data_IF_740931444717
#
_entry.id   IF_740931444717
#
_cell.length_a   1.000
_cell.length_b   1.000
_cell.length_c   1.000
_cell.angle_alpha   90.00
_cell.angle_beta   90.00
_cell.angle_gamma   90.00
#
_symmetry.space_group_name_H-M   'P 1'
#
loop_
_entity.id
_entity.type
_entity.pdbx_description
1 polymer ?
#
# COMPACT_ATOMS: atom_id res chain seq x y z
N UNK A 1 -12.20 5.08 -2.95
CA UNK A 1 -11.83 5.73 -2.02
C UNK A 1 -11.39 5.58 -1.23
N UNK A 2 -10.34 5.84 -0.66
CA UNK A 2 -10.00 5.31 1.04
C UNK A 2 -9.19 7.15 1.59
N UNK A 3 -9.20 7.63 2.00
CA UNK A 3 -8.35 8.78 2.37
C UNK A 3 -8.22 8.88 4.13
N UNK A 4 -6.94 7.99 4.14
CA UNK A 4 -6.36 7.93 5.55
C UNK A 4 -6.56 9.84 5.93
N UNK A 5 -6.72 9.57 7.22
CA UNK A 5 -6.61 11.41 7.95
C UNK A 5 -5.20 11.77 7.27
N UNK A 6 -4.94 12.69 6.14
CA UNK A 6 -4.34 13.31 5.44
C UNK A 6 -3.37 13.88 6.51
N UNK A 7 -1.67 13.68 6.29
CA UNK A 7 -0.98 14.73 7.30
C UNK A 7 -1.35 16.35 6.70
N UNK A 8 -1.79 17.31 7.64
CA UNK A 8 -1.55 18.34 7.13
C UNK A 8 0.32 18.67 6.66
N UNK A 9 0.10 19.79 5.22
CA UNK A 9 0.89 20.49 4.45
C UNK A 9 2.49 20.74 5.32
N UNK A 10 2.00 21.90 6.36
CA UNK A 10 2.54 22.32 7.11
C UNK A 10 3.56 21.13 8.39
N UNK A 11 2.85 20.24 9.18
CA UNK A 11 3.84 19.74 9.98
C UNK A 11 4.68 18.62 8.91
N UNK A 12 3.83 18.55 8.30
CA UNK A 12 4.92 16.91 6.96
C UNK A 12 6.16 17.61 6.70
N UNK A 13 5.93 19.21 5.95
CA UNK A 13 6.64 19.68 5.54
C UNK A 13 8.37 20.12 6.57
N UNK A 14 7.79 20.65 7.58
CA UNK A 14 8.37 20.32 8.96
C UNK A 14 9.27 19.54 8.97
N UNK A 15 9.07 18.33 8.68
CA UNK A 15 10.05 17.10 9.47
C UNK A 15 11.22 16.93 8.20
N UNK A 16 10.85 17.72 7.06
CA UNK A 16 12.56 17.71 6.47
C UNK A 16 12.75 19.39 6.46
N UNK A 17 12.70 20.03 7.65
CA UNK A 17 13.44 21.52 8.08
C UNK A 17 12.51 22.17 6.91
N UNK A 18 11.58 22.05 6.02
CA UNK A 18 10.88 22.85 5.24
C UNK A 18 9.82 23.73 5.69
N UNK A 19 9.62 24.59 5.26
CA UNK A 19 8.51 25.35 5.52
C UNK A 19 7.61 25.69 4.44
N UNK A 20 5.80 25.83 4.75
CA UNK A 20 5.61 26.27 4.15
C UNK A 20 6.02 27.53 2.56
N UNK A 21 6.02 28.56 2.68
CA UNK A 21 6.83 29.40 2.25
C UNK A 21 8.04 29.31 1.17
N UNK A 22 8.68 28.34 1.95
CA UNK A 22 10.10 27.26 1.01
C UNK A 22 9.18 26.80 -0.22
N UNK A 23 8.40 25.70 0.03
CA UNK A 23 7.33 24.96 -0.59
C UNK A 23 7.03 26.14 -1.91
N UNK A 24 6.04 27.19 -1.54
CA UNK A 24 5.57 28.05 -2.22
C UNK A 24 6.14 28.37 -3.42
N UNK A 25 7.58 28.92 -2.86
CA UNK A 25 8.81 29.64 -3.56
C UNK A 25 9.20 28.77 -4.76
N UNK A 26 8.97 27.26 -4.38
CA UNK A 26 9.81 26.26 -4.82
C UNK A 26 8.62 26.36 -6.04
N UNK A 27 7.31 26.05 -5.87
CA UNK A 27 6.14 25.75 -7.13
C UNK A 27 6.23 26.99 -7.82
N UNK A 28 6.41 28.24 -7.21
CA UNK A 28 6.20 29.80 -8.15
C UNK A 28 7.35 29.51 -8.83
N UNK A 29 8.61 29.39 -8.58
CA UNK A 29 10.21 29.03 -9.53
C UNK A 29 9.97 27.96 -10.94
N UNK A 30 8.84 27.01 -9.99
CA UNK A 30 8.56 25.86 -10.86
C UNK A 30 7.33 25.55 -12.17
N UNK A 31 6.60 26.76 -11.83
CA UNK A 31 5.43 26.87 -12.52
C UNK A 31 4.66 26.73 -13.70
N UNK A 32 6.13 26.79 -14.82
CA UNK A 32 6.50 26.38 -16.18
C UNK A 32 6.32 25.29 -16.43
N UNK A 33 6.67 24.73 -15.28
CA UNK A 33 7.59 23.34 -15.28
C UNK A 33 6.85 22.01 -14.56
N UNK A 34 5.48 21.64 -14.88
CA UNK A 34 4.61 21.13 -13.96
C UNK A 34 5.29 19.41 -13.59
N UNK A 35 6.30 19.23 -14.55
CA UNK A 35 6.82 17.56 -14.93
C UNK A 35 7.84 17.69 -13.04
N UNK A 36 8.71 19.37 -12.83
CA UNK A 36 9.40 19.15 -11.78
C UNK A 36 8.73 19.26 -10.35
N UNK A 37 7.99 19.82 -10.71
CA UNK A 37 6.81 19.67 -9.44
C UNK A 37 6.41 18.31 -8.94
N UNK A 38 5.56 17.74 -10.06
CA UNK A 38 5.36 16.14 -9.57
C UNK A 38 6.45 15.60 -9.83
N UNK A 39 7.06 15.47 -9.67
CA UNK A 39 8.42 14.32 -9.08
C UNK A 39 8.75 14.46 -7.93
N UNK A 40 9.20 15.96 -7.88
CA UNK A 40 9.57 16.47 -6.58
C UNK A 40 8.60 16.20 -5.61
N UNK A 41 7.26 16.10 -5.85
CA UNK A 41 6.47 15.75 -4.58
C UNK A 41 6.34 14.34 -4.56
N UNK A 42 6.39 13.49 -5.28
CA UNK A 42 6.57 12.18 -5.65
C UNK A 42 7.81 11.43 -4.99
N UNK A 43 8.82 12.56 -5.02
CA UNK A 43 10.10 12.03 -4.37
C UNK A 43 10.37 12.20 -3.14
N UNK A 44 9.43 13.47 -2.70
CA UNK A 44 9.45 13.67 -1.14
C UNK A 44 7.89 13.26 -0.58
N UNK A 45 7.09 12.26 -1.38
CA UNK A 45 6.33 12.04 -0.53
C UNK A 45 4.82 12.99 -0.19
N UNK A 46 5.16 14.32 -0.83
CA UNK A 46 4.02 15.50 -0.74
C UNK A 46 2.45 14.97 -1.80
N UNK A 47 1.44 14.95 -1.36
CA UNK A 47 0.24 14.34 -2.07
C UNK A 47 -0.16 15.53 -3.01
N UNK A 48 -1.46 15.45 -3.56
CA UNK A 48 -1.95 16.96 -4.27
C UNK A 48 -2.71 17.11 -2.88
N UNK A 49 -3.29 16.62 -2.15
CA UNK A 49 -3.90 17.39 -0.55
C UNK A 49 -3.03 18.13 0.14
N UNK A 50 -1.78 18.23 0.08
CA UNK A 50 -0.56 19.00 0.58
C UNK A 50 -0.11 20.19 -0.23
N UNK A 51 -0.35 19.49 -2.00
CA UNK A 51 -0.08 20.72 -2.50
C UNK A 51 -1.57 21.90 -2.55
N UNK A 52 -2.52 21.13 -2.36
CA UNK A 52 -3.79 22.25 -2.36
C UNK A 52 -3.83 23.12 -0.89
N UNK A 53 -3.01 22.61 0.20
CA UNK A 53 -2.94 22.94 1.19
C UNK A 53 -1.66 24.34 1.19
N UNK A 54 -0.47 23.88 0.68
CA UNK A 54 0.77 24.83 0.25
C UNK A 54 0.36 26.00 -0.62
N UNK A 55 -0.65 25.67 -1.58
CA UNK A 55 -1.37 26.65 -2.31
C UNK A 55 -2.09 27.32 -2.70
N UNK A 56 -3.09 26.95 -1.54
CA UNK A 56 -4.67 27.48 -1.43
C UNK A 56 -5.51 27.06 -2.49
N UNK A 57 -5.21 26.64 -3.13
CA UNK A 57 -5.93 25.86 -4.58
C UNK A 57 -6.44 24.86 -4.89
N UNK A 58 -8.06 24.46 -5.06
CA UNK A 58 -8.74 22.97 -5.30
C UNK A 58 -7.70 21.87 -5.99
N UNK A 59 -8.03 20.45 -4.96
CA UNK A 59 -6.96 19.32 -5.47
C UNK A 59 -7.34 19.51 -6.76
N UNK A 60 -8.59 19.14 -7.60
CA UNK A 60 -8.88 19.20 -8.78
C UNK A 60 -8.08 20.44 -9.92
N UNK A 61 -7.89 21.75 -9.35
CA UNK A 61 -7.18 22.45 -10.51
C UNK A 61 -5.65 21.50 -10.37
N UNK A 62 -4.96 20.93 -8.94
CA UNK A 62 -3.50 20.58 -9.38
C UNK A 62 -3.45 19.42 -10.34
N UNK A 63 -4.55 18.44 -10.40
CA UNK A 63 -4.85 17.17 -11.18
C UNK A 63 -4.82 17.80 -12.72
N UNK A 64 -5.44 18.82 -13.03
CA UNK A 64 -5.41 19.42 -13.76
C UNK A 64 -4.59 20.10 -14.67
N UNK A 65 -3.63 20.53 -13.66
CA UNK A 65 -2.19 21.07 -13.82
C UNK A 65 -1.17 20.33 -14.09
N UNK A 66 -1.22 18.71 -13.38
CA UNK A 66 -0.49 17.53 -13.86
C UNK A 66 -1.30 17.23 -15.14
N UNK A 67 -2.17 17.13 -15.62
CA UNK A 67 -2.68 16.26 -16.44
C UNK A 67 -2.05 16.68 -17.91
N UNK A 68 -1.77 18.08 -17.94
CA UNK A 68 -1.54 19.24 -19.32
C UNK A 68 0.10 18.66 -19.86
N UNK A 69 0.96 17.22 -18.66
CA UNK A 69 2.15 17.07 -19.07
C UNK A 69 1.86 15.51 -19.06
N UNK A 70 0.85 14.67 -19.40
CA UNK A 70 0.30 13.63 -19.02
C UNK A 70 0.86 12.32 -17.77
N UNK A 71 0.61 13.74 -16.48
CA UNK A 71 1.12 13.17 -15.13
C UNK A 71 -0.60 12.96 -14.69
N UNK A 72 -0.72 11.96 -13.91
CA UNK A 72 -1.97 11.68 -12.85
C UNK A 72 -1.92 11.82 -11.53
N UNK A 73 -2.55 12.99 -10.77
CA UNK A 73 -1.78 13.29 -9.36
C UNK A 73 -2.24 11.99 -8.51
N UNK A 74 -3.02 11.26 -8.99
CA UNK A 74 -3.38 10.21 -8.09
C UNK A 74 -2.25 9.12 -7.61
N UNK A 75 -1.24 9.32 -8.55
CA UNK A 75 0.05 8.70 -8.77
C UNK A 75 0.78 8.84 -7.43
N UNK A 76 0.74 10.41 -7.15
CA UNK A 76 1.70 10.46 -6.07
C UNK A 76 0.64 10.66 -4.52
N UNK A 77 -0.40 10.76 -4.95
CA UNK A 77 -1.26 10.66 -3.25
C UNK A 77 -1.04 9.17 -2.46
N UNK A 78 -0.74 8.55 -3.33
CA UNK A 78 -0.42 6.71 -2.47
C UNK A 78 1.37 6.60 -2.26
N UNK A 79 2.37 7.43 -2.95
CA UNK A 79 3.48 7.09 -2.59
C UNK A 79 4.04 6.82 -1.60
N UNK A 80 3.22 8.36 -0.52
CA UNK A 80 4.06 7.96 0.65
C UNK A 80 3.66 7.21 1.55
N UNK A 81 3.08 6.11 1.21
CA UNK A 81 2.37 5.05 2.52
C UNK A 81 2.64 4.03 2.24
N UNK A 82 3.04 3.17 3.29
CA UNK A 82 2.95 1.66 2.92
C UNK A 82 1.70 0.95 2.66
N UNK A 83 0.86 1.55 3.87
CA UNK A 83 -0.08 0.90 3.30
C UNK A 83 -1.21 1.52 3.79
N UNK A 84 -1.57 1.93 1.82
CA UNK A 84 -2.34 3.24 1.94
C UNK A 84 -3.36 3.09 1.91
N UNK A 85 -4.26 2.09 2.42
CA UNK A 85 -5.69 1.69 2.57
C UNK A 85 -6.22 2.06 3.87
N UNK A 86 -7.84 2.57 4.20
CA UNK A 86 -8.28 2.84 5.71
C UNK A 86 -8.62 1.76 5.85
N UNK A 87 -8.33 0.58 6.23
CA UNK A 87 -8.52 -0.43 7.39
C UNK A 87 -9.69 -0.40 8.17
N UNK A 88 -9.94 0.57 8.85
CA UNK A 88 -10.65 0.98 10.26
C UNK A 88 -10.06 0.16 11.30
N UNK A 89 -11.13 -1.09 11.40
CA UNK A 89 -11.21 -1.67 12.72
C UNK A 89 -10.17 -2.99 12.22
N UNK A 90 -9.88 -2.76 10.78
CA UNK A 90 -8.95 -4.21 10.41
C UNK A 90 -7.71 -3.97 10.39
N UNK A 91 -7.29 -2.63 10.89
CA UNK A 91 -6.14 -2.07 10.88
C UNK A 91 -5.12 -3.41 11.68
N UNK A 92 -5.56 -3.83 12.71
CA UNK A 92 -5.03 -4.78 13.47
C UNK A 92 -5.07 -6.34 12.76
N UNK A 93 -4.89 -6.55 11.78
CA UNK A 93 -5.22 -7.47 11.10
C UNK A 93 -3.25 -7.19 10.42
N UNK A 94 -2.91 -6.03 9.56
CA UNK A 94 -1.57 -5.70 9.11
C UNK A 94 -0.66 -6.08 10.54
N UNK A 95 0.18 -7.05 10.19
CA UNK A 95 1.47 -7.17 11.07
C UNK A 95 2.21 -8.21 11.06
N UNK A 96 3.79 -8.32 11.50
CA UNK A 96 4.68 -9.01 11.42
C UNK A 96 4.59 -10.67 11.32
N UNK A 97 4.89 -11.20 10.63
CA UNK A 97 4.78 -12.62 10.18
C UNK A 97 5.41 -13.09 11.96
N UNK A 98 5.39 -13.95 12.62
CA UNK A 98 5.59 -14.47 13.39
C UNK A 98 5.17 -16.09 13.08
N UNK A 99 5.38 -16.68 12.62
CA UNK A 99 5.37 -18.02 11.89
C UNK A 99 6.70 -18.62 11.98
N UNK A 100 6.53 -19.84 12.20
CA UNK A 100 7.54 -20.82 12.33
C UNK A 100 7.58 -21.39 10.86
N UNK A 101 8.85 -22.72 10.37
CA UNK A 101 8.30 -24.02 9.14
C UNK A 101 8.09 -23.35 8.46
N UNK A 102 6.48 -23.90 8.30
CA UNK A 102 6.19 -24.10 6.80
C UNK A 102 5.47 -22.59 6.37
N UNK A 103 5.12 -21.84 7.62
CA UNK A 103 4.38 -20.32 7.35
C UNK A 103 4.95 -19.58 7.66
N UNK A 104 6.49 -19.69 7.50
CA UNK A 104 8.06 -18.76 7.81
C UNK A 104 8.38 -18.00 6.53
N UNK A 105 8.27 -16.30 6.75
CA UNK A 105 9.32 -15.74 5.55
C UNK A 105 10.00 -16.43 5.24
N UNK A 106 11.00 -17.25 4.88
CA UNK A 106 12.07 -18.21 4.21
C UNK A 106 11.23 -18.89 3.58
N UNK A 107 10.25 -19.73 3.98
CA UNK A 107 9.04 -20.82 3.54
C UNK A 107 8.59 -20.16 2.04
N UNK A 108 7.91 -19.46 2.80
CA UNK A 108 6.65 -18.59 1.95
C UNK A 108 7.57 -17.59 0.85
N UNK A 109 8.54 -16.94 0.73
CA UNK A 109 9.66 -16.74 0.07
C UNK A 109 9.26 -17.53 -1.08
N UNK A 110 10.32 -18.56 -0.76
CA UNK A 110 10.27 -19.86 -1.25
C UNK A 110 9.10 -20.33 -2.30
N UNK A 111 7.82 -20.26 -1.85
CA UNK A 111 6.85 -20.73 -2.44
C UNK A 111 6.16 -20.16 -3.73
N UNK A 112 6.28 -18.60 -3.70
CA UNK A 112 6.06 -17.32 -3.59
C UNK A 112 6.66 -17.24 -5.21
N UNK A 113 7.83 -17.30 -5.22
CA UNK A 113 9.10 -17.39 -5.93
C UNK A 113 8.98 -18.30 -6.80
N UNK A 114 8.49 -19.17 -6.65
CA UNK A 114 7.88 -20.92 -7.39
C UNK A 114 6.47 -20.59 -8.49
N UNK A 115 5.43 -19.47 -7.98
CA UNK A 115 4.49 -18.73 -8.37
C UNK A 115 4.56 -17.67 -9.70
N UNK A 116 5.24 -16.85 -9.15
CA UNK A 116 5.97 -15.53 -9.87
C UNK A 116 6.43 -15.78 -11.55
N UNK A 117 5.56 -14.89 -12.12
CA UNK A 117 6.20 -15.15 -13.64
C UNK A 117 7.34 -14.15 -13.82
N UNK A 118 7.94 -13.19 -12.95
CA UNK A 118 8.89 -12.81 -13.58
C UNK A 118 9.94 -12.84 -11.53
N UNK A 119 10.58 -13.87 -11.56
CA UNK A 119 11.46 -13.73 -10.25
C UNK A 119 12.07 -12.71 -9.95
N UNK A 120 12.99 -12.26 -10.58
CA UNK A 120 13.48 -10.61 -10.09
C UNK A 120 13.02 -9.73 -9.67
N UNK A 121 11.61 -9.65 -9.80
CA UNK A 121 10.42 -8.97 -9.26
C UNK A 121 10.83 -8.47 -7.50
N UNK A 122 10.26 -9.50 -7.20
CA UNK A 122 10.50 -10.28 -5.56
C UNK A 122 11.11 -8.97 -4.97
N UNK A 123 12.81 -9.07 -4.63
CA UNK A 123 13.20 -8.61 -3.99
C UNK A 123 13.34 -6.67 -4.59
N UNK A 124 13.27 -6.38 -5.23
CA UNK A 124 12.79 -4.74 -5.81
C UNK A 124 11.21 -4.46 -5.16
N UNK A 125 10.38 -5.67 -4.99
CA UNK A 125 9.03 -4.71 -4.13
C UNK A 125 8.90 -4.90 -2.69
N UNK A 126 10.16 -5.69 -2.31
CA UNK A 126 10.15 -4.87 -1.19
C UNK A 126 11.33 -3.87 -0.71
N UNK A 127 12.41 -3.95 -1.55
CA UNK A 127 13.64 -2.40 -1.69
C UNK A 127 13.17 -1.01 -2.18
N UNK A 128 12.52 -1.21 -3.54
CA UNK A 128 11.63 -0.14 -3.72
C UNK A 128 10.52 0.83 -2.79
N UNK A 129 10.07 -0.05 -2.32
CA UNK A 129 9.29 0.19 -1.08
C UNK A 129 10.15 0.91 -0.15
N UNK A 130 11.09 0.78 -0.04
CA UNK A 130 12.21 1.31 0.90
C UNK A 130 12.44 3.03 0.50
N UNK A 131 11.73 3.26 -0.72
CA UNK A 131 12.23 4.54 -1.24
C UNK A 131 10.75 5.65 -0.36
N UNK A 132 10.29 4.48 0.19
CA UNK A 132 9.19 5.45 1.41
C UNK A 132 9.40 5.67 2.83
N UNK A 133 10.87 5.43 3.23
CA UNK A 133 11.16 5.77 4.58
C UNK A 133 11.40 7.22 3.92
N UNK A 134 10.95 8.02 4.07
CA UNK A 134 10.41 9.91 3.51
C UNK A 134 11.48 10.18 4.50
N UNK A 135 11.77 10.23 5.74
CA UNK A 135 12.58 11.03 6.37
C UNK A 135 14.09 10.64 6.19
N UNK A 136 14.57 9.46 5.78
CA UNK A 136 15.43 8.91 5.33
C UNK A 136 16.15 8.44 6.58
N UNK A 137 16.17 8.35 7.99
CA UNK A 137 16.04 7.93 8.91
C UNK A 137 16.00 6.70 9.63
N UNK A 138 15.74 5.77 8.76
CA UNK A 138 15.91 4.22 8.98
C UNK A 138 14.59 3.87 9.46
N UNK A 139 13.59 4.49 9.69
CA UNK A 139 12.65 3.86 10.18
C UNK A 139 11.15 3.95 9.28
N UNK A 140 10.56 3.63 9.52
CA UNK A 140 8.68 3.86 9.41
C UNK A 140 7.97 4.14 10.68
N UNK A 141 7.56 5.33 10.55
CA UNK A 141 6.49 5.87 11.94
C UNK A 141 5.36 5.39 10.86
N UNK A 142 4.44 5.75 12.07
CA UNK A 142 2.79 5.46 12.17
C UNK A 142 2.32 6.02 10.56
N UNK A 143 3.21 7.11 10.10
CA UNK A 143 3.28 8.01 8.82
C UNK A 143 3.01 7.46 7.89
N UNK A 144 4.20 6.59 7.40
CA UNK A 144 4.94 6.22 6.44
C UNK A 144 4.59 4.71 6.44
N UNK A 145 4.11 3.91 7.93
CA UNK A 145 3.55 2.52 7.52
C UNK A 145 1.74 3.10 7.08
N UNK A 146 1.09 3.56 7.40
CA UNK A 146 0.04 4.08 7.45
C UNK A 146 -0.52 3.46 8.54
N UNK A 147 -0.20 2.98 9.26
CA UNK A 147 -0.85 2.18 10.36
C UNK A 147 -0.33 2.40 12.14
N UNK A 148 -0.87 2.81 12.50
CA UNK A 148 -0.56 3.03 13.83
C UNK A 148 -0.15 2.16 15.34
N UNK A 149 -0.73 0.94 15.23
CA UNK A 149 -0.32 -0.25 16.14
C UNK A 149 1.21 -0.92 15.95
N UNK A 150 1.83 -0.77 14.93
CA UNK A 150 3.42 -1.22 14.94
C UNK A 150 4.36 -0.31 15.50
N UNK A 151 4.21 0.82 15.77
CA UNK A 151 4.62 1.54 16.08
C UNK A 151 6.38 1.91 15.12
N UNK A 152 7.18 2.35 15.50
CA UNK A 152 8.14 2.61 14.71
C UNK A 152 8.88 1.43 13.78
N UNK A 153 8.89 1.27 13.07
CA UNK A 153 9.54 0.11 12.37
C UNK A 153 11.03 0.07 11.78
N UNK A 154 12.40 -0.79 12.02
CA UNK A 154 13.11 -0.36 11.18
C UNK A 154 12.92 -0.59 9.45
N UNK A 155 13.75 0.62 8.42
CA UNK A 155 13.30 0.67 7.15
C UNK A 155 14.17 -0.71 6.41
N UNK A 156 13.66 -1.26 6.64
CA UNK A 156 14.47 -2.55 6.02
C UNK A 156 13.30 -4.05 5.16
N UNK A 157 13.89 -4.16 4.01
CA UNK A 157 12.89 -5.03 2.75
C UNK A 157 12.17 -6.27 3.87
N UNK A 158 13.21 -6.75 4.91
CA UNK A 158 12.69 -7.83 5.80
C UNK A 158 11.70 -7.84 6.40
N UNK A 159 11.88 -6.52 7.03
CA UNK A 159 10.83 -6.13 7.81
C UNK A 159 8.91 -5.83 7.19
N UNK A 160 8.95 -5.60 6.18
CA UNK A 160 8.05 -5.26 4.92
C UNK A 160 8.10 -6.42 4.58
N UNK A 161 8.57 -7.38 4.40
CA UNK A 161 8.91 -8.90 3.84
C UNK A 161 7.46 -9.45 5.15
N UNK A 162 7.87 -9.94 6.58
CA UNK A 162 7.48 -9.54 7.59
C UNK A 162 6.12 -9.08 7.80
N UNK A 163 6.10 -7.89 7.36
CA UNK A 163 4.67 -7.22 7.52
C UNK A 163 3.38 -7.92 6.57
N UNK A 164 4.13 -8.23 4.80
CA UNK A 164 3.44 -8.41 4.18
C UNK A 164 2.80 -9.75 4.14
N UNK A 165 3.53 -10.91 4.68
CA UNK A 165 3.69 -12.18 4.85
C UNK A 165 2.04 -12.24 6.14
N UNK A 166 2.32 -11.49 7.24
CA UNK A 166 2.07 -11.68 8.38
C UNK A 166 0.29 -11.47 8.41
N UNK A 167 0.25 -10.05 7.42
CA UNK A 167 -0.71 -9.63 6.43
C UNK A 167 -1.45 -10.55 6.12
N UNK A 168 -0.66 -11.17 5.26
CA UNK A 168 -1.56 -12.23 4.54
C UNK A 168 -2.31 -13.53 4.99
N UNK A 169 -1.09 -13.82 5.66
CA UNK A 169 -2.05 -14.98 6.95
C UNK A 169 -2.96 -14.45 8.18
N UNK A 170 -2.86 -13.39 8.64
CA UNK A 170 -4.10 -12.69 9.46
C UNK A 170 -5.78 -12.64 8.73
N UNK A 171 -5.03 -12.39 7.67
CA UNK A 171 -6.27 -12.15 6.42
C UNK A 171 -6.91 -13.30 6.01
N UNK A 172 -6.21 -14.11 5.23
CA UNK A 172 -6.62 -15.48 4.49
C UNK A 172 -7.36 -16.32 5.72
N UNK A 173 -6.36 -16.43 7.36
CA UNK A 173 -7.16 -17.19 8.55
C UNK A 173 -8.04 -16.91 8.91
N UNK A 174 -9.06 -15.51 8.46
CA UNK A 174 -10.17 -15.16 9.35
C UNK A 174 -11.27 -15.54 8.42
N UNK A 175 -11.13 -15.79 6.88
CA UNK A 175 -11.73 -16.61 6.28
C UNK A 175 -12.01 -17.97 6.32
N UNK A 176 -13.69 -18.34 5.93
CA UNK A 176 -14.09 -19.94 5.77
C UNK A 176 -14.02 -19.69 4.13
N UNK A 177 -14.05 -21.27 3.93
CA UNK A 177 -14.44 -21.49 2.53
C UNK A 177 -15.12 -21.21 1.68
N UNK A 178 -16.17 -20.88 2.17
CA UNK A 178 -17.41 -20.09 1.89
C UNK A 178 -17.03 -18.84 1.26
N UNK A 179 -16.42 -18.32 2.22
CA UNK A 179 -16.36 -17.09 1.88
C UNK A 179 -15.01 -16.42 1.09
N UNK A 180 -14.05 -17.46 0.98
CA UNK A 180 -13.12 -17.45 0.01
C UNK A 180 -13.26 -17.41 -1.41
N UNK A 181 -14.52 -18.53 -1.76
CA UNK A 181 -14.79 -18.83 -2.77
C UNK A 181 -15.62 -18.08 -3.48
N UNK A 182 -16.39 -17.07 -2.55
CA UNK A 182 -17.30 -15.80 -2.65
C UNK A 182 -16.29 -14.81 -3.40
N UNK A 183 -15.29 -14.50 -2.55
CA UNK A 183 -14.44 -13.40 -3.10
C UNK A 183 -13.53 -13.73 -4.48
N UNK A 184 -13.32 -14.89 -4.57
CA UNK A 184 -12.46 -15.24 -5.49
C UNK A 184 -13.20 -15.36 -6.94
N UNK A 185 -14.86 -15.52 -6.93
CA UNK A 185 -15.19 -15.84 -7.49
C UNK A 185 -15.94 -14.10 -8.10
N UNK A 186 -16.23 -13.27 -7.34
CA UNK A 186 -16.57 -12.05 -7.51
C UNK A 186 -15.58 -11.37 -8.11
N UNK A 187 -13.98 -11.49 -7.81
CA UNK A 187 -13.03 -11.10 -7.89
C UNK A 187 -12.84 -11.03 -9.68
N UNK A 188 -13.15 -12.30 -10.29
CA UNK A 188 -13.02 -12.97 -12.00
C UNK A 188 -14.42 -11.74 -12.40
N UNK A 189 -15.77 -10.93 -11.93
CA UNK A 189 -16.56 -10.63 -12.45
C UNK A 189 -16.66 -9.03 -12.63
N UNK A 190 -15.33 -8.54 -11.71
CA UNK A 190 -15.12 -7.30 -11.66
C UNK A 190 -15.83 -6.14 -10.72
N UNK A 191 -16.52 -6.82 -10.21
CA UNK A 191 -17.86 -5.87 -8.97
C UNK A 191 -16.97 -5.87 -7.70
N UNK A 192 -16.58 -4.70 -7.78
CA UNK A 192 -15.36 -4.23 -7.22
C UNK A 192 -16.04 -3.32 -5.29
N UNK A 193 -17.34 -2.84 -5.85
CA UNK A 193 -18.21 -2.22 -4.69
C UNK A 193 -18.77 -3.68 -3.83
N UNK A 194 -19.10 -4.75 -4.58
CA UNK A 194 -19.86 -5.88 -3.67
C UNK A 194 -18.32 -6.65 -2.90
N UNK A 195 -17.05 -6.91 -3.77
CA UNK A 195 -16.11 -7.74 -3.21
C UNK A 195 -15.66 -6.41 -2.07
N UNK A 196 -15.67 -5.35 -2.23
CA UNK A 196 -15.24 -4.72 -0.76
C UNK A 196 -16.26 -4.91 0.13
N UNK A 197 -17.40 -4.78 -0.26
CA UNK A 197 -18.13 -5.24 1.45
C UNK A 197 -18.26 -6.29 2.05
N UNK A 198 -17.72 -7.61 0.72
CA UNK A 198 -18.37 -8.71 1.55
C UNK A 198 -16.82 -9.19 2.21
N UNK A 199 -15.66 -8.54 1.46
CA UNK A 199 -14.43 -8.70 2.14
C UNK A 199 -14.74 -8.17 3.66
N UNK A 200 -14.50 -6.53 3.77
CA UNK A 200 -15.16 -5.73 5.20
C UNK A 200 -15.58 -6.74 6.19
N UNK A 201 -17.25 -7.37 5.68
CA UNK A 201 -17.67 -8.23 6.52
C UNK A 201 -17.28 -9.85 6.87
N UNK A 202 -16.60 -10.29 6.17
CA UNK A 202 -15.83 -11.43 6.54
C UNK A 202 -14.45 -11.55 7.35
N UNK A 203 -13.86 -10.17 7.34
CA UNK A 203 -12.79 -10.34 8.05
C UNK A 203 -12.93 -9.38 9.34
N UNK A 204 -14.59 -8.69 9.85
CA UNK A 204 -14.70 -8.36 11.02
C UNK A 204 -15.70 -9.05 11.95
N UNK A 205 -15.71 -10.10 10.95
CA UNK A 205 -16.54 -11.26 11.80
C UNK A 205 -16.07 -11.94 12.77
N UNK A 206 -15.50 -12.70 13.57
CA UNK A 206 -14.67 -13.38 14.41
C UNK A 206 -14.81 -14.73 13.13
N UNK A 207 -13.79 -15.50 12.90
CA UNK A 207 -13.68 -16.73 12.08
C UNK A 207 -14.78 -17.86 12.74
N UNK A 208 -15.43 -17.74 11.84
CA UNK A 208 -16.56 -19.32 12.45
C UNK A 208 -14.85 -20.39 12.18
N UNK A 209 -14.98 -21.07 13.08
CA UNK A 209 -13.84 -22.41 12.60
C UNK A 209 -13.84 -23.49 11.96
N UNK A 210 -13.29 -23.16 11.27
CA UNK A 210 -12.66 -23.46 10.09
C UNK A 210 -11.12 -23.15 9.86
N UNK A 211 -10.48 -23.78 10.33
CA UNK A 211 -8.73 -23.66 10.27
C UNK A 211 -8.38 -24.01 9.05
N UNK A 212 -7.87 -23.56 7.66
CA UNK A 212 -7.38 -24.09 6.80
C UNK A 212 -6.13 -25.18 7.16
N UNK A 213 -5.96 -26.20 6.63
CA UNK A 213 -4.31 -26.62 6.43
C UNK A 213 -3.57 -26.02 6.54
N UNK A 214 -2.21 -26.11 7.24
CA UNK A 214 -0.80 -24.99 7.11
C UNK A 214 -0.65 -25.28 5.55
N UNK A 215 -0.90 -26.83 4.92
CA UNK A 215 -0.47 -26.27 3.41
C UNK A 215 -1.17 -25.87 2.44
N UNK A 216 -2.54 -25.56 2.68
CA UNK A 216 -3.64 -25.05 2.29
C UNK A 216 -3.50 -23.33 2.46
N UNK A 217 -3.33 -22.76 3.55
CA UNK A 217 -2.65 -21.72 3.92
C UNK A 217 -1.45 -21.43 3.24
N UNK A 218 -0.62 -22.07 3.42
CA UNK A 218 0.44 -21.64 2.79
C UNK A 218 0.62 -21.80 1.37
N UNK A 219 0.09 -22.21 0.22
CA UNK A 219 -0.60 -22.00 -0.78
C UNK A 219 -1.33 -21.24 -1.56
N UNK A 220 -2.18 -20.86 -0.37
CA UNK A 220 -3.21 -19.28 -0.98
C UNK A 220 -2.25 -18.08 -0.30
N UNK A 221 -1.67 -18.53 0.72
CA UNK A 221 -0.06 -16.76 0.79
C UNK A 221 0.33 -16.35 0.05
N UNK A 222 1.33 -17.91 -0.56
CA UNK A 222 2.47 -17.50 -1.40
C UNK A 222 1.45 -17.33 -3.07
N UNK A 223 0.16 -17.93 -3.18
CA UNK A 223 -0.68 -17.84 -4.52
C UNK A 223 -1.09 -16.06 -4.71
N UNK A 224 -1.83 -15.29 -3.62
CA UNK A 224 -1.99 -14.60 -3.35
C UNK A 224 -0.52 -13.38 -3.45
N UNK A 225 0.32 -13.61 -2.88
CA UNK A 225 1.34 -13.04 -2.93
C UNK A 225 1.93 -12.55 -4.54
N UNK A 226 2.62 -13.91 -5.09
CA UNK A 226 2.79 -14.39 -6.09
C UNK A 226 1.73 -12.47 -7.43
N UNK A 227 0.62 -12.93 -7.08
CA UNK A 227 -0.58 -11.89 -7.90
C UNK A 227 -0.19 -10.58 -7.53
N UNK A 228 -0.83 -10.37 -6.13
CA UNK A 228 0.63 -8.67 -5.98
C UNK A 228 1.39 -7.51 -7.11
N UNK A 229 2.35 -9.17 -6.45
CA UNK A 229 3.67 -8.53 -7.03
C UNK A 229 3.80 -8.87 -8.70
N UNK A 230 3.07 -9.70 -9.13
CA UNK A 230 3.20 -9.93 -10.17
C UNK A 230 2.28 -8.39 -10.85
N UNK A 231 1.04 -8.01 -10.28
CA UNK A 231 -0.07 -6.49 -10.54
C UNK A 231 0.91 -5.43 -10.11
N UNK A 232 1.75 -5.53 -9.15
CA UNK A 232 2.34 -4.28 -9.33
C UNK A 232 3.04 -4.05 -9.92
N UNK A 233 4.16 -4.69 -10.87
CA UNK A 233 4.74 -4.58 -11.57
C UNK A 233 4.37 -4.23 -13.06
N UNK A 234 3.24 -5.67 -13.76
CA UNK A 234 3.10 -5.48 -14.94
C UNK A 234 1.80 -5.35 -15.58
N UNK A 235 0.48 -4.90 -14.28
CA UNK A 235 -0.64 -4.70 -14.94
C UNK A 235 -0.28 -3.24 -15.02
N UNK A 236 -1.42 -2.50 -15.96
CA UNK A 236 -2.21 -1.06 -15.51
C UNK A 236 -3.04 -0.99 -14.38
N UNK A 237 -2.63 -1.72 -13.44
CA UNK A 237 -3.48 -1.65 -12.29
C UNK A 237 -2.53 -0.15 -11.21
N UNK A 238 -3.08 0.58 -10.82
CA UNK A 238 -2.72 1.75 -9.92
C UNK A 238 -2.56 1.39 -8.52
N UNK A 239 -1.34 -0.10 -8.55
CA UNK A 239 -1.15 -0.31 -7.12
C UNK A 239 -0.04 0.62 -6.51
N UNK A 240 -0.55 1.21 -6.10
CA UNK A 240 0.23 2.82 -5.31
C UNK A 240 0.94 2.42 -3.86
N UNK A 241 0.74 1.28 -3.26
CA UNK A 241 1.78 0.29 -2.10
C UNK A 241 1.79 -1.31 -2.29
N UNK A 242 2.89 -1.80 -0.85
CA UNK A 242 2.74 -3.24 -0.65
C UNK A 242 1.40 -3.67 -0.24
N UNK A 243 0.86 -3.10 0.16
CA UNK A 243 -0.57 -3.48 1.22
C UNK A 243 -1.90 -2.30 0.73
N UNK A 244 -1.42 -1.07 -0.57
CA UNK A 244 -1.95 -0.33 -0.87
C UNK A 244 -3.50 -1.04 -1.47
N UNK A 245 -3.52 -2.33 -1.82
CA UNK A 245 -4.89 -2.92 -2.36
C UNK A 245 -4.85 -4.62 -1.87
N UNK A 246 -4.14 -4.54 -0.93
CA UNK A 246 -4.12 -6.36 -0.31
C UNK A 246 -5.37 -6.16 0.45
N UNK A 247 -6.78 -6.83 0.47
CA UNK A 247 -6.24 -8.11 0.32
C UNK A 247 -6.59 -9.42 -0.38
N UNK A 248 -7.80 -8.99 -1.19
CA UNK A 248 -8.95 -10.23 -1.63
C UNK A 248 -9.52 -9.39 -3.09
N UNK A 249 -8.73 -8.48 -3.68
CA UNK A 249 -9.03 -7.92 -4.99
C UNK A 249 -9.75 -6.72 -4.97
N UNK A 250 -9.54 -6.49 -3.89
CA UNK A 250 -10.08 -4.53 -3.99
C UNK A 250 -9.72 -3.77 -4.48
N UNK A 251 -8.36 -4.15 -5.20
CA UNK A 251 -7.38 -3.35 -5.76
C UNK A 251 -7.14 -3.23 -7.30
N UNK A 252 -8.10 -4.15 -7.89
CA UNK A 252 -8.54 -3.71 -9.52
C UNK A 252 -9.77 -2.85 -9.93
N UNK A 253 -9.57 -1.85 -9.81
CA UNK A 253 -10.21 -1.01 -10.93
C UNK A 253 -10.43 -1.81 -12.40
#
# INVERSE_FOLDING_TARGET
>A
MSVKSFIPAEPYLNSFGITIQQAQKFIDLNIEHPEIIYNTARDYGVTTAMLSEIEGIPKDVINTYFESVDKEGMFIDGMSIIVNSDLGALELLVNFNNRTGSLSNTSLREETLGKLKIKTDYDPFFSETMKRDLHNDGIYDAEELGIGHLGNVPAKGENLESIFYGSLINMLSALDKSEWNQITGLRDSGNTEKLHTILFTALSESPSPVAWSEVELKNMVATEAADIIDKYWHSDSTLIGILDHSLLGLATV
#
